data_IF_794106530777
#
_entry.id   IF_794106530777
#
_cell.length_a   1.000
_cell.length_b   1.000
_cell.length_c   1.000
_cell.angle_alpha   90.00
_cell.angle_beta   90.00
_cell.angle_gamma   90.00
#
_symmetry.space_group_name_H-M   'P 1'
#
loop_
_entity.id
_entity.type
_entity.pdbx_description
1 polymer ?
#
# COMPACT_ATOMS: atom_id res chain seq x y z
N UNK A 1 28.98 0.47 -13.06
CA UNK A 1 27.95 0.92 -13.19
C UNK A 1 27.51 1.87 -12.40
N UNK A 2 28.53 3.31 -12.11
CA UNK A 2 27.83 4.45 -11.18
C UNK A 2 26.20 4.24 -11.57
N UNK A 3 25.59 4.13 -11.05
CA UNK A 3 23.83 3.99 -11.04
C UNK A 3 23.95 6.35 -9.81
N UNK A 4 23.71 6.89 -10.81
CA UNK A 4 23.48 8.14 -10.27
C UNK A 4 22.48 8.13 -9.34
N UNK A 5 23.55 8.58 -7.53
CA UNK A 5 22.72 8.35 -6.46
C UNK A 5 21.67 9.57 -6.84
N UNK A 6 20.63 9.19 -6.72
CA UNK A 6 19.76 10.25 -6.98
C UNK A 6 19.54 10.77 -5.01
N UNK A 7 19.42 11.92 -5.33
CA UNK A 7 19.19 13.30 -3.71
C UNK A 7 18.19 12.53 -2.88
N UNK A 8 18.20 12.46 -1.59
CA UNK A 8 16.99 12.31 -0.71
C UNK A 8 16.09 13.37 -0.96
N UNK A 9 16.33 14.58 -0.93
CA UNK A 9 15.27 15.86 -1.44
C UNK A 9 14.71 15.19 -2.72
N UNK A 10 15.37 14.88 -3.87
CA UNK A 10 14.71 14.53 -5.16
C UNK A 10 13.54 13.19 -4.77
N UNK A 11 14.40 12.15 -4.16
CA UNK A 11 13.70 10.70 -3.87
C UNK A 11 12.44 11.04 -3.07
N UNK A 12 12.27 12.06 -1.77
CA UNK A 12 10.70 12.42 -1.10
C UNK A 12 10.15 13.47 -2.50
N UNK A 13 10.81 14.16 -3.24
CA UNK A 13 9.94 14.98 -3.91
C UNK A 13 9.30 14.04 -4.73
N UNK A 14 9.88 12.67 -5.06
CA UNK A 14 9.21 11.96 -6.16
C UNK A 14 7.87 10.85 -4.97
N UNK A 15 8.02 10.61 -4.29
CA UNK A 15 7.32 9.96 -3.05
C UNK A 15 5.94 10.60 -2.81
N UNK A 16 6.27 12.24 -2.61
CA UNK A 16 5.17 13.53 -2.39
C UNK A 16 4.39 13.56 -3.88
N UNK A 17 5.05 13.68 -5.28
CA UNK A 17 4.29 13.95 -6.36
C UNK A 17 3.73 12.46 -6.28
N UNK A 18 4.09 11.27 -6.49
CA UNK A 18 3.49 10.17 -6.17
C UNK A 18 1.95 9.88 -5.21
N UNK A 19 2.43 10.61 -4.09
CA UNK A 19 1.32 10.59 -3.07
C UNK A 19 -0.05 11.27 -3.52
N UNK A 20 0.55 12.42 -4.31
CA UNK A 20 -0.56 13.35 -4.89
C UNK A 20 -1.25 12.88 -6.16
N UNK A 21 -0.59 12.79 -6.82
CA UNK A 21 -1.12 11.86 -8.03
C UNK A 21 -2.12 10.61 -7.56
N UNK A 22 -2.07 10.12 -6.95
CA UNK A 22 -2.63 8.71 -6.34
C UNK A 22 -4.08 8.93 -5.44
N UNK A 23 -3.58 9.86 -4.69
CA UNK A 23 -4.72 11.01 -3.87
C UNK A 23 -5.47 11.24 -5.15
N UNK A 24 -4.94 12.32 -5.84
CA UNK A 24 -6.25 12.61 -6.99
C UNK A 24 -6.89 11.16 -7.94
N UNK A 25 -5.96 10.23 -8.37
CA UNK A 25 -6.87 9.12 -9.13
C UNK A 25 -8.04 8.07 -7.85
N UNK A 26 -7.16 7.97 -6.81
CA UNK A 26 -7.88 7.36 -5.87
C UNK A 26 -9.39 7.79 -5.73
N UNK A 27 -9.56 9.45 -5.26
CA UNK A 27 -10.65 10.34 -5.61
C UNK A 27 -11.37 10.46 -6.48
N UNK A 28 -11.10 10.64 -8.09
CA UNK A 28 -11.27 10.10 -9.14
C UNK A 28 -12.56 8.78 -8.97
N UNK A 29 -11.45 7.53 -9.39
CA UNK A 29 -11.97 5.89 -9.02
C UNK A 29 -13.25 5.84 -8.48
N UNK A 30 -13.23 6.83 -6.72
CA UNK A 30 -14.26 6.94 -6.06
C UNK A 30 -15.63 7.38 -6.85
N UNK A 31 -15.68 8.17 -7.87
CA UNK A 31 -16.69 8.53 -8.56
C UNK A 31 -17.26 7.36 -9.50
N UNK A 32 -16.88 6.25 -9.78
CA UNK A 32 -17.20 5.66 -10.82
C UNK A 32 -17.93 4.99 -10.10
N UNK A 33 -19.27 4.19 -11.11
CA UNK A 33 -20.43 3.08 -10.64
C UNK A 33 -19.32 1.82 -10.10
N UNK A 34 -20.44 1.13 -9.04
CA UNK A 34 -20.23 -0.02 -8.77
C UNK A 34 -18.23 0.00 -8.49
N UNK A 35 -17.82 -1.68 -8.70
CA UNK A 35 -16.64 -2.02 -7.84
C UNK A 35 -15.35 -0.55 -7.67
N UNK A 36 -15.38 -0.38 -8.85
CA UNK A 36 -14.49 1.16 -9.03
C UNK A 36 -14.51 2.04 -7.80
N UNK A 37 -15.66 2.02 -7.24
CA UNK A 37 -16.16 3.27 -5.81
C UNK A 37 -15.22 2.29 -5.18
N UNK A 38 -15.36 1.60 -4.79
CA UNK A 38 -14.86 0.47 -3.63
C UNK A 38 -13.63 0.44 -3.46
N UNK A 39 -12.89 0.54 -4.80
CA UNK A 39 -11.22 0.78 -4.68
C UNK A 39 -11.25 1.67 -4.46
N UNK A 40 -11.56 3.17 -5.30
CA UNK A 40 -10.98 4.25 -4.62
C UNK A 40 -11.16 4.70 -2.92
N UNK A 41 -12.39 3.87 -2.49
CA UNK A 41 -12.77 4.41 -1.45
C UNK A 41 -11.60 3.26 -0.11
N UNK A 42 -11.13 2.11 -1.07
CA UNK A 42 -10.48 1.25 0.00
C UNK A 42 -8.68 1.91 0.82
N UNK A 43 -8.48 1.35 1.49
CA UNK A 43 -7.14 2.54 2.45
C UNK A 43 -5.92 1.32 1.76
N UNK A 44 -6.18 -0.22 2.02
CA UNK A 44 -5.21 -0.96 2.12
C UNK A 44 -4.45 -1.17 0.89
N UNK A 45 -4.76 -0.89 -0.52
CA UNK A 45 -3.66 -0.26 -1.63
C UNK A 45 -3.17 0.39 -2.00
N UNK A 46 -3.80 1.57 -1.37
CA UNK A 46 -2.57 3.06 -1.41
C UNK A 46 -2.10 3.09 -0.13
N UNK A 47 -1.94 2.49 0.99
CA UNK A 47 -1.07 1.95 2.10
C UNK A 47 -0.38 1.34 1.86
N UNK A 48 -0.33 0.31 0.75
CA UNK A 48 0.50 -0.84 0.47
C UNK A 48 1.45 -0.07 -0.96
N UNK A 49 1.15 0.65 -1.26
CA UNK A 49 1.67 1.71 -2.07
C UNK A 49 3.28 2.64 -1.69
N UNK A 50 2.54 3.16 -0.69
CA UNK A 50 3.81 3.59 0.62
C UNK A 50 4.41 2.76 0.71
N UNK A 51 4.22 1.79 1.26
CA UNK A 51 5.15 0.76 1.98
C UNK A 51 6.34 0.69 0.97
N UNK A 52 5.78 0.09 -0.62
CA UNK A 52 6.54 -0.49 -1.53
C UNK A 52 7.81 0.53 -1.93
N UNK A 53 7.38 2.23 -1.76
CA UNK A 53 7.94 2.98 -2.32
C UNK A 53 9.12 3.51 -0.86
N UNK A 54 8.67 2.95 0.15
CA UNK A 54 9.65 3.69 1.41
C UNK A 54 10.18 1.83 1.55
N UNK A 55 10.38 1.16 0.97
CA UNK A 55 11.00 -0.35 1.18
C UNK A 55 12.10 -0.09 0.03
N UNK A 56 11.66 0.74 -1.38
CA UNK A 56 12.39 0.99 -2.12
C UNK A 56 13.69 2.09 -2.00
N UNK A 57 13.25 2.47 -1.33
CA UNK A 57 13.81 4.08 -1.20
C UNK A 57 14.79 3.62 0.13
N UNK A 58 14.59 3.10 1.00
CA UNK A 58 15.37 2.61 2.50
C UNK A 58 16.38 1.82 2.01
N UNK A 59 16.03 1.02 0.61
CA UNK A 59 16.97 -0.23 0.38
C UNK A 59 18.75 0.31 0.13
N UNK A 60 18.48 1.27 -0.50
CA UNK A 60 20.19 1.91 -0.58
C UNK A 60 20.79 2.39 0.60
N UNK A 61 20.45 2.36 1.77
CA UNK A 61 20.97 2.76 2.82
C UNK A 61 21.35 1.44 3.79
N UNK A 62 22.98 1.65 4.25
CA UNK A 62 23.56 0.32 4.50
C UNK A 62 23.23 0.70 6.44
N UNK A 63 23.20 1.07 6.95
CA UNK A 63 23.06 1.83 7.89
C UNK A 63 21.50 1.48 8.43
N UNK A 64 20.81 1.27 9.45
CA UNK A 64 20.13 0.19 9.81
C UNK A 64 18.61 1.42 10.22
N UNK A 65 19.85 2.93 11.62
CA UNK A 65 18.78 3.89 11.80
C UNK A 65 18.64 4.54 10.57
N UNK A 66 19.22 4.91 9.68
CA UNK A 66 18.98 5.67 9.11
C UNK A 66 18.12 5.26 7.25
N UNK A 67 18.60 3.78 7.38
CA UNK A 67 17.41 3.19 6.54
C UNK A 67 15.66 3.39 7.05
N UNK A 68 15.87 3.22 8.47
CA UNK A 68 14.50 3.30 9.21
C UNK A 68 14.08 4.82 9.06
N UNK A 69 15.09 5.90 9.51
CA UNK A 69 14.57 7.21 9.52
C UNK A 69 13.83 7.34 7.89
N UNK A 70 14.57 7.51 6.51
CA UNK A 70 14.41 7.27 5.51
C UNK A 70 13.10 6.63 5.00
N UNK A 71 12.80 5.45 5.57
CA UNK A 71 11.13 4.69 5.66
C UNK A 71 10.23 5.79 6.65
N UNK A 72 10.24 5.91 7.56
CA UNK A 72 9.99 6.96 8.15
C UNK A 72 9.06 7.89 7.51
N UNK A 73 10.06 8.89 7.10
CA UNK A 73 9.52 10.14 6.40
C UNK A 73 9.08 9.64 4.86
N UNK A 74 9.39 8.66 4.17
CA UNK A 74 8.92 8.22 3.11
C UNK A 74 7.49 8.22 2.79
N UNK A 75 7.01 7.23 3.99
CA UNK A 75 6.05 7.29 4.48
C UNK A 75 4.57 8.09 4.47
N UNK A 76 5.32 9.15 5.36
CA UNK A 76 4.82 10.15 6.25
C UNK A 76 4.59 10.89 5.28
N UNK A 77 5.63 11.49 4.28
CA UNK A 77 5.43 12.66 3.05
C UNK A 77 4.39 11.44 2.13
N UNK A 78 4.30 10.58 2.07
CA UNK A 78 3.23 9.83 1.19
C UNK A 78 2.10 9.75 1.58
N UNK A 79 1.72 9.61 2.88
CA UNK A 79 0.09 9.24 3.07
C UNK A 79 -0.52 10.43 3.58
N UNK A 80 0.69 11.58 4.36
CA UNK A 80 0.35 13.17 4.28
C UNK A 80 -0.34 13.63 2.85
N UNK A 81 0.39 13.75 1.82
CA UNK A 81 0.14 14.14 0.59
C UNK A 81 -1.00 13.34 -0.32
N UNK A 82 -1.13 11.81 -0.11
CA UNK A 82 -2.12 11.42 -0.44
C UNK A 82 -3.67 11.59 0.22
N UNK A 83 -3.85 11.28 1.63
CA UNK A 83 -4.51 12.47 2.83
C UNK A 83 -5.53 13.48 2.18
N UNK A 84 -4.63 14.55 2.22
CA UNK A 84 -4.56 15.69 1.61
C UNK A 84 -5.19 15.81 0.64
N UNK A 85 -4.81 15.07 -0.72
CA UNK A 85 -5.04 15.60 -2.15
C UNK A 85 -6.86 15.08 -2.14
N UNK A 86 -6.85 13.22 -2.09
CA UNK A 86 -8.16 12.55 -1.41
C UNK A 86 -9.18 13.65 -0.88
N UNK A 87 -8.97 13.78 0.26
CA UNK A 87 -9.84 14.70 0.92
C UNK A 87 -10.24 16.22 0.49
N UNK A 88 -9.11 16.69 -0.08
CA UNK A 88 -8.90 18.08 -0.64
C UNK A 88 -10.10 17.86 -1.56
N UNK A 89 -10.08 17.17 -3.17
CA UNK A 89 -11.27 17.05 -3.65
C UNK A 89 -12.09 16.20 -3.62
N UNK A 90 -12.51 15.69 -2.64
CA UNK A 90 -13.60 15.48 -1.90
C UNK A 90 -14.32 16.24 -1.39
N UNK A 91 -13.75 17.31 -0.81
CA UNK A 91 -14.55 18.61 -0.60
C UNK A 91 -15.00 19.36 -1.30
N UNK A 92 -13.71 20.06 -2.27
CA UNK A 92 -14.59 20.55 -3.53
C UNK A 92 -15.66 19.80 -4.59
N UNK A 93 -15.33 18.37 -4.73
CA UNK A 93 -16.66 17.85 -5.51
C UNK A 93 -18.04 17.58 -4.95
N UNK A 94 -17.79 17.63 -3.59
CA UNK A 94 -19.15 17.84 -2.64
C UNK A 94 -19.87 19.07 -2.49
N UNK A 95 -19.10 19.91 -3.06
CA UNK A 95 -19.27 21.42 -2.35
C UNK A 95 -19.54 21.38 -0.92
N UNK A 96 -18.93 20.71 0.21
CA UNK A 96 -18.76 21.03 1.36
C UNK A 96 -18.06 22.01 2.22
N UNK A 97 -18.85 22.35 3.21
CA UNK A 97 -18.59 23.65 3.85
C UNK A 97 -16.58 22.93 4.26
N UNK A 98 -15.81 23.88 4.36
CA UNK A 98 -14.17 23.10 4.93
C UNK A 98 -14.02 22.76 5.98
N UNK A 99 -14.90 23.16 7.05
CA UNK A 99 -15.17 22.56 8.28
C UNK A 99 -15.77 21.24 8.43
N UNK A 100 -17.07 20.87 7.54
CA UNK A 100 -17.16 19.90 7.32
C UNK A 100 -16.33 18.89 6.94
N UNK A 101 -15.78 19.60 5.56
CA UNK A 101 -14.57 18.38 5.56
C UNK A 101 -13.46 18.02 6.17
N UNK A 102 -13.06 18.85 7.37
CA UNK A 102 -11.61 19.28 7.83
C UNK A 102 -12.61 17.90 8.92
N UNK A 103 -13.34 17.85 9.45
CA UNK A 103 -13.81 17.22 10.07
C UNK A 103 -13.73 15.27 10.08
N UNK A 104 -13.96 15.30 8.42
CA UNK A 104 -13.92 13.78 8.16
C UNK A 104 -12.27 13.89 7.79
N UNK A 105 -11.92 14.51 7.20
CA UNK A 105 -10.28 14.38 7.36
C UNK A 105 -9.39 14.20 8.54
N UNK A 106 -9.64 14.92 9.84
CA UNK A 106 -8.56 14.89 10.81
C UNK A 106 -8.27 13.90 11.48
N UNK A 107 -9.40 12.38 11.66
CA UNK A 107 -9.67 11.55 12.54
C UNK A 107 -7.96 10.44 11.06
N UNK A 108 -7.77 10.91 10.10
CA UNK A 108 -7.36 9.57 9.20
C UNK A 108 -5.80 9.99 9.26
N UNK A 109 -6.01 11.87 9.47
CA UNK A 109 -4.33 12.20 9.43
C UNK A 109 -3.81 12.23 10.82
N UNK A 110 -4.88 11.79 12.10
CA UNK A 110 -4.48 11.65 12.82
C UNK A 110 -4.15 9.87 13.40
N UNK A 111 -4.93 9.44 11.84
CA UNK A 111 -4.38 7.72 12.36
C UNK A 111 -3.11 7.44 11.78
N UNK A 112 -2.72 8.66 10.33
CA UNK A 112 -1.62 8.57 9.91
C UNK A 112 -0.11 8.84 10.49
N UNK A 113 -0.53 9.55 11.43
CA UNK A 113 0.69 9.89 12.29
C UNK A 113 1.23 8.69 13.29
N UNK A 114 0.86 7.56 14.04
CA UNK A 114 1.39 7.00 14.38
C UNK A 114 1.38 5.75 13.31
N UNK A 115 0.70 5.28 12.69
CA UNK A 115 0.89 4.22 11.20
C UNK A 115 2.47 4.55 10.61
N UNK A 116 2.37 5.76 10.66
CA UNK A 116 3.88 6.01 9.27
C UNK A 116 5.20 5.54 9.78
N UNK A 117 5.62 5.83 11.67
CA UNK A 117 6.50 5.06 12.34
C UNK A 117 7.17 3.42 12.03
N UNK A 118 5.53 3.29 12.17
CA UNK A 118 5.28 1.59 12.34
C UNK A 118 5.74 0.76 10.79
N UNK A 119 5.08 1.71 10.03
CA UNK A 119 5.12 0.89 8.25
C UNK A 119 6.60 1.53 7.51
N UNK A 120 6.66 2.28 8.43
CA UNK A 120 8.70 2.63 7.90
C UNK A 120 9.53 1.75 8.77
N UNK A 121 9.29 1.59 9.33
CA UNK A 121 9.85 0.81 10.25
C UNK A 121 9.92 -0.67 9.31
N UNK A 122 8.72 -1.39 9.24
CA UNK A 122 8.64 -2.71 8.78
C UNK A 122 9.39 -2.01 6.91
N UNK A 123 8.93 -0.96 6.55
CA UNK A 123 9.39 -1.33 4.89
C UNK A 123 10.80 -0.76 5.24
N UNK A 124 11.53 -0.38 5.86
CA UNK A 124 13.18 -0.61 5.62
C UNK A 124 13.93 -1.50 6.48
N UNK A 125 13.04 -2.82 7.11
CA UNK A 125 13.35 -4.30 7.58
C UNK A 125 13.22 -5.06 6.18
N UNK A 126 12.37 -4.86 5.16
CA UNK A 126 12.15 -5.73 4.13
C UNK A 126 13.17 -6.58 3.98
N UNK A 127 14.28 -5.59 3.03
CA UNK A 127 15.37 -5.79 2.34
C UNK A 127 16.61 -6.72 3.50
N UNK A 128 16.16 -6.95 4.94
CA UNK A 128 17.22 -7.38 5.38
C UNK A 128 17.15 -9.03 5.34
N UNK A 129 18.04 -9.72 5.57
CA UNK A 129 17.92 -11.16 5.13
C UNK A 129 17.50 -12.07 6.33
N UNK A 130 16.93 -12.98 6.48
CA UNK A 130 15.98 -13.51 7.68
C UNK A 130 14.87 -13.42 7.44
N UNK A 131 14.34 -14.24 8.91
CA UNK A 131 12.53 -14.97 8.69
C UNK A 131 12.40 -13.09 8.92
N UNK A 132 12.60 -12.11 9.51
CA UNK A 132 12.40 -10.95 10.16
C UNK A 132 11.94 -10.28 9.21
N UNK A 133 13.04 -9.93 7.83
CA UNK A 133 12.84 -9.18 6.77
C UNK A 133 11.42 -9.50 5.89
N UNK A 134 11.06 -11.07 5.67
CA UNK A 134 10.63 -12.20 5.29
C UNK A 134 8.78 -11.72 5.74
N UNK A 135 8.66 -11.48 7.13
CA UNK A 135 7.23 -11.42 7.56
C UNK A 135 7.35 -9.66 7.55
N UNK A 136 8.27 -8.91 7.35
CA UNK A 136 8.03 -7.74 7.25
C UNK A 136 7.38 -7.56 5.81
N UNK A 137 8.27 -8.01 4.70
CA UNK A 137 7.32 -7.91 3.67
C UNK A 137 6.33 -8.20 3.17
N UNK A 138 5.59 -9.10 4.46
CA UNK A 138 4.14 -10.13 3.99
C UNK A 138 3.38 -9.00 4.88
N UNK A 139 3.72 -8.41 6.24
CA UNK A 139 3.36 -7.56 7.08
C UNK A 139 1.91 -6.88 6.03
N UNK A 140 2.21 -5.99 5.28
CA UNK A 140 1.04 -5.37 4.21
C UNK A 140 -0.22 -6.17 4.16
N UNK A 141 0.40 -7.43 3.46
CA UNK A 141 -0.99 -8.70 3.46
C UNK A 141 -1.95 -8.44 4.38
N UNK A 142 -1.63 -8.43 5.84
CA UNK A 142 -2.21 -8.46 6.78
C UNK A 142 -3.56 -7.75 6.35
N UNK A 143 -2.53 -6.19 6.30
CA UNK A 143 -3.70 -5.44 6.04
C UNK A 143 -4.83 -5.18 5.23
N UNK A 144 -4.31 -6.14 4.33
CA UNK A 144 -5.89 -5.84 3.01
C UNK A 144 -6.91 -6.90 3.56
N UNK A 145 -6.58 -7.74 4.64
CA UNK A 145 -7.09 -8.85 5.29
C UNK A 145 -8.85 -8.52 5.83
N UNK A 146 -9.07 -7.20 6.49
CA UNK A 146 -10.31 -6.52 6.85
C UNK A 146 -10.93 -6.34 5.55
N UNK A 147 -10.65 -5.71 4.68
CA UNK A 147 -11.09 -5.49 3.40
C UNK A 147 -11.28 -6.56 2.22
N UNK A 148 -10.65 -7.76 2.37
CA UNK A 148 -11.14 -8.95 1.59
C UNK A 148 -12.41 -9.67 2.64
N UNK A 149 -12.24 -9.49 3.75
CA UNK A 149 -13.70 -10.44 4.84
C UNK A 149 -14.74 -9.03 4.80
N UNK A 150 -14.72 -7.84 3.92
CA UNK A 150 -16.02 -6.95 3.85
C UNK A 150 -16.32 -7.50 2.50
N UNK A 151 -15.59 -7.87 1.82
CA UNK A 151 -15.99 -8.32 0.34
C UNK A 151 -16.81 -9.57 0.59
N UNK A 152 -16.45 -10.83 0.81
CA UNK A 152 -17.26 -12.13 1.18
C UNK A 152 -18.05 -11.89 1.96
N UNK A 153 -18.05 -10.78 3.44
CA UNK A 153 -19.45 -10.75 3.77
C UNK A 153 -19.94 -10.14 3.14
N UNK A 154 -20.46 -9.53 2.30
CA UNK A 154 -21.39 -8.47 1.42
C UNK A 154 -21.56 -9.83 0.44
N UNK A 155 -21.05 -10.54 0.28
CA UNK A 155 -22.11 -11.68 -0.61
C UNK A 155 -22.06 -11.43 -2.49
N UNK A 156 -21.51 -9.95 -2.54
CA UNK A 156 -22.34 -9.02 -3.94
C UNK A 156 -21.11 -8.87 -4.73
N UNK A 157 -19.64 -9.07 -4.03
CA UNK A 157 -18.46 -8.48 -4.96
C UNK A 157 -18.53 -8.77 -6.02
N UNK A 158 -18.65 -8.50 -7.18
CA UNK A 158 -18.42 -8.60 -8.48
C UNK A 158 -16.52 -8.73 -8.51
N UNK A 159 -16.33 -10.06 -9.47
CA UNK A 159 -14.73 -10.19 -9.73
C UNK A 159 -13.83 -8.70 -10.03
N UNK A 160 -13.87 -7.45 -10.37
CA UNK A 160 -13.30 -5.96 -9.72
C UNK A 160 -13.41 -5.77 -8.65
N UNK A 161 -14.42 -6.04 -7.28
CA UNK A 161 -14.18 -5.89 -5.87
C UNK A 161 -12.69 -6.78 -5.71
N UNK A 162 -12.78 -7.75 -5.77
CA UNK A 162 -11.91 -8.92 -5.79
C UNK A 162 -10.49 -8.49 -5.83
N UNK A 163 -10.62 -7.29 -6.79
CA UNK A 163 -9.50 -6.67 -7.70
C UNK A 163 -8.72 -5.84 -6.37
N UNK A 164 -9.08 -5.22 -5.63
CA UNK A 164 -8.70 -4.65 -4.18
C UNK A 164 -7.52 -5.41 -3.68
N UNK A 165 -7.56 -6.77 -3.87
CA UNK A 165 -6.90 -7.52 -2.87
C UNK A 165 -5.83 -8.17 -3.93
N UNK A 166 -6.42 -8.61 -5.05
CA UNK A 166 -5.73 -9.68 -6.17
C UNK A 166 -4.69 -8.85 -6.81
N UNK A 167 -4.59 -7.57 -7.17
CA UNK A 167 -3.43 -6.71 -7.67
C UNK A 167 -2.52 -6.82 -6.78
N UNK A 168 -2.80 -6.17 -4.91
CA UNK A 168 -1.64 -6.17 -4.13
C UNK A 168 -0.77 -7.79 -4.07
N UNK A 169 -1.66 -8.46 -3.83
CA UNK A 169 -0.74 -9.83 -4.03
C UNK A 169 -0.31 -9.86 -5.38
N UNK A 170 -0.40 -10.02 -5.96
CA UNK A 170 -0.03 -10.07 -7.36
C UNK A 170 1.77 -9.66 -8.06
N UNK A 171 1.59 -7.78 -7.42
CA UNK A 171 2.65 -6.91 -6.72
C UNK A 171 3.64 -8.08 -6.16
N UNK A 172 3.22 -8.15 -4.80
CA UNK A 172 3.92 -9.01 -3.75
C UNK A 172 5.03 -10.48 -4.48
N UNK A 173 3.94 -11.32 -4.83
CA UNK A 173 4.22 -12.34 -5.80
C UNK A 173 5.53 -12.22 -6.58
N UNK A 174 5.26 -11.14 -7.30
CA UNK A 174 6.46 -10.56 -8.28
C UNK A 174 7.53 -10.16 -7.65
N UNK A 175 7.68 -9.28 -6.66
CA UNK A 175 8.73 -8.86 -5.81
C UNK A 175 8.98 -9.78 -5.05
N UNK A 176 8.79 -10.82 -4.71
CA UNK A 176 9.95 -12.41 -4.54
C UNK A 176 10.08 -12.83 -4.97
N UNK A 177 9.72 -13.43 -6.47
CA UNK A 177 10.50 -14.05 -7.33
C UNK A 177 11.29 -12.46 -7.86
N UNK A 178 11.43 -11.70 -8.17
CA UNK A 178 12.10 -10.87 -8.38
C UNK A 178 13.53 -10.92 -7.34
N UNK A 179 13.17 -10.70 -5.86
CA UNK A 179 14.33 -11.40 -4.48
C UNK A 179 14.96 -12.28 -4.82
N UNK A 180 14.59 -13.41 -5.19
CA UNK A 180 14.61 -14.64 -5.15
C UNK A 180 15.57 -14.72 -6.36
N UNK A 181 15.99 -14.46 -7.65
CA UNK A 181 16.46 -14.04 -8.49
C UNK A 181 17.56 -13.20 -8.59
N UNK A 182 17.74 -12.50 -7.44
CA UNK A 182 18.63 -11.37 -7.06
C UNK A 182 19.38 -12.47 -6.17
N UNK A 183 19.22 -13.70 -5.82
CA UNK A 183 20.38 -14.49 -5.07
C UNK A 183 19.86 -14.08 -3.39
N UNK A 184 18.45 -13.62 -3.25
CA UNK A 184 18.30 -13.77 -1.87
C UNK A 184 17.07 -14.44 -1.10
N UNK A 185 17.80 -15.33 -0.84
CA UNK A 185 17.02 -16.19 -0.33
C UNK A 185 15.54 -16.54 0.32
N UNK A 186 13.93 -16.32 -0.44
CA UNK A 186 13.07 -15.97 0.62
C UNK A 186 12.54 -17.44 1.07
N UNK A 187 12.18 -17.42 2.39
CA UNK A 187 11.67 -18.42 3.05
C UNK A 187 10.25 -19.18 2.78
N UNK A 188 10.24 -20.42 2.83
CA UNK A 188 9.43 -21.31 1.89
C UNK A 188 8.27 -20.86 2.76
N UNK A 189 8.21 -20.49 4.04
CA UNK A 189 7.07 -20.03 5.08
C UNK A 189 6.51 -18.77 4.20
N UNK A 190 7.20 -18.05 3.66
CA UNK A 190 6.80 -16.51 3.16
C UNK A 190 5.67 -16.51 1.53
N UNK A 191 6.37 -17.89 1.39
CA UNK A 191 6.15 -18.55 -0.42
C UNK A 191 4.78 -19.18 0.42
N UNK A 192 4.67 -19.91 1.22
CA UNK A 192 3.73 -20.19 1.63
C UNK A 192 2.37 -19.09 2.38
N UNK A 193 2.41 -18.19 2.59
CA UNK A 193 1.49 -17.53 3.49
C UNK A 193 0.97 -16.95 1.81
N UNK A 194 1.90 -16.44 1.08
CA UNK A 194 1.70 -15.51 -0.58
C UNK A 194 0.96 -16.75 -1.06
N UNK A 195 0.95 -17.88 -1.43
CA UNK A 195 0.37 -18.94 -2.01
C UNK A 195 -1.25 -19.46 -1.26
N UNK A 196 -1.19 -19.33 -0.33
CA UNK A 196 -2.62 -19.52 0.73
C UNK A 196 -3.25 -18.43 0.06
N UNK A 197 -2.82 -17.14 0.41
CA UNK A 197 -3.53 -15.79 0.05
C UNK A 197 -3.61 -15.88 -1.42
N UNK A 198 -2.93 -16.15 -2.36
CA UNK A 198 -3.46 -16.35 -4.17
C UNK A 198 -4.15 -17.57 -3.84
N UNK A 199 -4.70 -18.54 -3.36
CA UNK A 199 -5.55 -19.67 -3.42
C UNK A 199 -6.32 -19.65 -2.33
N UNK A 200 -6.80 -18.40 -1.52
CA UNK A 200 -7.91 -17.69 -1.15
C UNK A 200 -8.70 -16.58 -1.75
N UNK A 201 -7.46 -15.49 -2.58
CA UNK A 201 -8.09 -15.25 -3.99
C UNK A 201 -8.74 -15.93 -4.73
N UNK A 202 -8.01 -17.15 -5.55
CA UNK A 202 -8.48 -18.10 -6.53
C UNK A 202 -10.14 -18.24 -6.26
N UNK A 203 -10.15 -19.54 -4.89
CA UNK A 203 -11.89 -19.73 -4.56
C UNK A 203 -12.29 -18.77 -4.58
N UNK A 204 -12.42 -17.05 -3.91
CA UNK A 204 -13.19 -16.12 -4.24
C UNK A 204 -13.43 -15.66 -5.42
N UNK A 205 -12.53 -15.70 -6.51
CA UNK A 205 -12.84 -15.45 -8.10
C UNK A 205 -13.71 -16.18 -8.68
N UNK A 206 -13.12 -17.63 -8.28
CA UNK A 206 -14.05 -19.03 -8.65
C UNK A 206 -15.44 -18.86 -8.22
N UNK A 207 -15.93 -18.41 -7.27
CA UNK A 207 -17.22 -18.11 -6.66
C UNK A 207 -18.00 -16.50 -7.58
N UNK A 208 -16.49 -16.04 -7.44
CA UNK A 208 -18.02 -14.62 -8.20
C UNK A 208 -18.16 -15.03 -9.97
N UNK A 209 -17.45 -15.88 -10.40
CA UNK A 209 -17.98 -16.21 -11.93
C UNK A 209 -18.64 -16.94 -12.11
N UNK A 210 -19.62 -17.83 -10.91
CA UNK A 210 -20.68 -18.97 -10.96
C UNK A 210 -20.52 -20.36 -11.57
N UNK A 211 -19.00 -20.37 -11.52
CA UNK A 211 -18.55 -21.70 -11.88
C UNK A 211 -18.86 -22.79 -10.70
#
# INVERSE_FOLDING_TARGET
MNYYRTSLPTLLFIVFLIGACLGVFAQLIWQLPDPLMTLGGSTAPWVMVGYFLAAFISKEEKKPRKAIVIGIISIYVYLITWLFFYYFLFILQKNLPIEAGWRQTVPWLIAALPISPVLGVIAAMTHKPGIFGDTCLVAPIAWLLPEALKIERIGQGGWLEHSVVVIPVIVLVTLMIRMEKSGRRVYAITLLVVAIMLALLGVACIQSFGV
#
